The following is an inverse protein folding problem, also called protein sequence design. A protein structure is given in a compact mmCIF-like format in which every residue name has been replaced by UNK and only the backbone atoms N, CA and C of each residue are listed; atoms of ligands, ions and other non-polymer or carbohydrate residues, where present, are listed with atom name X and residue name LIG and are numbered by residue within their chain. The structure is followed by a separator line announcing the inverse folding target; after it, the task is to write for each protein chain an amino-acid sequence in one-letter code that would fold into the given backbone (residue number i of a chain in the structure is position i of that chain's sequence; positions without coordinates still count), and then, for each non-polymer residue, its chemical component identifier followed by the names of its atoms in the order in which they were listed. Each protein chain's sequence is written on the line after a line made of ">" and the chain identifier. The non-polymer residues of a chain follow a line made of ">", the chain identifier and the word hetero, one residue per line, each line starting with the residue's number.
data_IF_347184781427
#
_entry.id   IF_347184781427
#
_cell.length_a   1.000
_cell.length_b   1.000
_cell.length_c   1.000
_cell.angle_alpha   90.00
_cell.angle_beta   90.00
_cell.angle_gamma   90.00
#
_symmetry.space_group_name_H-M   'P 1'
#
loop_
_entity.id
_entity.type
_entity.pdbx_description
1 polymer ?
#
# COMPACT_ATOMS: atom_id res chain seq x y z
N UNK A 1 -7.13 -8.45 19.41
CA UNK A 1 -6.42 -9.86 19.21
C UNK A 1 -5.14 -9.31 19.84
N UNK A 2 -4.91 -10.71 20.98
CA UNK A 2 -3.78 -10.10 21.56
C UNK A 2 -3.01 -11.12 21.35
N UNK A 3 -1.53 -10.23 20.33
CA UNK A 3 -0.07 -10.92 20.31
C UNK A 3 0.54 -11.51 21.36
N UNK A 4 0.88 -12.75 21.16
CA UNK A 4 2.22 -13.26 22.16
C UNK A 4 3.06 -12.22 21.80
N UNK A 5 3.56 -11.96 23.53
CA UNK A 5 4.68 -10.42 23.77
C UNK A 5 5.62 -11.15 23.29
N UNK A 6 6.37 -12.31 23.47
CA UNK A 6 7.48 -12.36 22.47
C UNK A 6 6.82 -12.38 21.06
N UNK A 7 6.52 -12.77 20.42
CA UNK A 7 6.02 -12.25 18.91
C UNK A 7 6.18 -11.27 18.54
N UNK A 8 5.45 -10.23 19.65
CA UNK A 8 5.59 -8.60 19.44
C UNK A 8 7.00 -7.88 19.57
N UNK A 9 7.57 -8.76 20.46
CA UNK A 9 9.19 -8.26 20.54
C UNK A 9 9.85 -8.77 19.32
N UNK A 10 9.18 -9.82 18.63
CA UNK A 10 10.16 -10.09 17.40
C UNK A 10 9.99 -9.10 16.10
N UNK A 11 8.33 -8.70 16.18
CA UNK A 11 7.87 -7.96 14.81
C UNK A 11 8.57 -6.61 15.55
N UNK A 12 8.75 -6.11 16.56
CA UNK A 12 8.73 -5.37 17.00
C UNK A 12 10.78 -4.79 16.44
N UNK A 13 11.52 -5.82 16.76
CA UNK A 13 12.57 -6.11 16.59
C UNK A 13 13.32 -5.96 14.66
N UNK A 14 12.14 -6.36 14.14
CA UNK A 14 11.99 -6.20 12.58
C UNK A 14 11.65 -4.57 12.12
N UNK A 15 11.44 -3.97 12.69
CA UNK A 15 10.65 -2.45 12.12
C UNK A 15 11.53 -1.47 11.40
N UNK A 16 13.32 -1.81 11.80
CA UNK A 16 14.01 -1.23 11.53
C UNK A 16 14.86 -1.90 10.40
N UNK A 17 14.38 -3.11 10.06
CA UNK A 17 14.44 -3.97 9.01
C UNK A 17 13.38 -3.75 7.47
N UNK A 18 12.72 -3.58 8.26
CA UNK A 18 11.39 -3.16 7.05
C UNK A 18 11.22 -1.52 6.48
N UNK A 19 11.55 -1.02 7.94
CA UNK A 19 11.87 0.91 7.17
C UNK A 19 13.12 0.66 6.18
N UNK A 20 14.18 0.03 6.56
CA UNK A 20 15.56 -0.01 5.25
C UNK A 20 15.11 0.03 4.10
N UNK A 21 13.95 -1.69 3.89
CA UNK A 21 13.91 -2.16 2.43
C UNK A 21 12.71 -0.93 2.47
N UNK A 22 11.70 -0.15 2.62
CA UNK A 22 11.27 0.80 2.15
C UNK A 22 11.42 1.43 1.95
N UNK A 23 12.14 2.67 2.52
CA UNK A 23 12.92 3.47 2.24
C UNK A 23 13.85 3.04 1.20
N UNK A 24 14.57 2.19 0.52
CA UNK A 24 15.54 1.93 -0.71
C UNK A 24 14.30 1.82 -1.76
N UNK A 25 13.48 1.07 -1.82
CA UNK A 25 11.79 1.36 -2.99
C UNK A 25 11.55 2.37 -2.61
N UNK A 26 11.25 3.23 -2.20
CA UNK A 26 10.87 4.41 -2.32
C UNK A 26 12.33 5.29 -3.21
N UNK A 27 13.36 5.67 -2.41
CA UNK A 27 14.38 6.27 -3.31
C UNK A 27 14.65 6.09 -5.09
N UNK A 28 14.30 4.41 -4.88
CA UNK A 28 14.68 3.89 -6.10
C UNK A 28 13.21 4.42 -7.06
N UNK A 29 11.91 4.54 -6.53
CA UNK A 29 10.50 5.04 -7.35
C UNK A 29 11.28 7.13 -7.31
N UNK A 30 11.27 7.82 -6.36
CA UNK A 30 11.74 8.83 -6.35
C UNK A 30 12.75 9.30 -6.96
N UNK A 31 13.25 8.83 -7.90
CA UNK A 31 14.27 9.25 -8.74
C UNK A 31 14.28 8.71 -10.12
N UNK A 32 13.05 7.70 -9.99
CA UNK A 32 12.21 8.18 -11.36
C UNK A 32 11.28 8.62 -11.80
N UNK A 33 10.90 9.38 -10.50
CA UNK A 33 9.42 9.91 -11.40
C UNK A 33 9.74 11.49 -10.48
N UNK A 34 11.19 12.00 -9.90
CA UNK A 34 11.19 13.33 -9.50
C UNK A 34 10.42 13.52 -8.35
N UNK A 35 10.55 12.61 -6.95
CA UNK A 35 9.47 12.99 -5.79
C UNK A 35 10.19 12.47 -4.52
N UNK A 36 9.78 12.74 -3.42
CA UNK A 36 10.32 12.40 -2.20
C UNK A 36 9.52 11.86 -1.43
N UNK A 37 9.12 10.58 -1.52
CA UNK A 37 8.55 9.18 -0.62
C UNK A 37 9.00 9.04 0.18
N UNK A 38 10.50 8.68 0.03
CA UNK A 38 11.60 7.73 0.94
C UNK A 38 11.59 9.01 2.20
N UNK A 39 11.22 10.20 1.74
CA UNK A 39 11.49 11.30 3.32
C UNK A 39 9.66 11.50 4.41
N UNK A 40 8.87 10.99 3.47
CA UNK A 40 7.83 10.75 4.43
C UNK A 40 8.27 9.82 5.20
N UNK A 41 7.67 10.21 6.79
CA UNK A 41 7.74 9.12 7.55
C UNK A 41 7.11 7.95 7.59
N UNK A 42 7.35 7.12 8.42
CA UNK A 42 6.85 5.54 8.08
C UNK A 42 6.84 5.16 9.73
N UNK A 43 5.26 5.08 9.57
CA UNK A 43 5.20 4.09 10.90
C UNK A 43 4.62 2.81 11.18
N UNK A 44 4.85 1.89 12.17
CA UNK A 44 4.50 0.36 12.22
C UNK A 44 3.75 0.54 13.25
N UNK A 45 2.78 -0.26 13.21
CA UNK A 45 1.51 -1.03 13.92
C UNK A 45 1.33 -2.10 13.71
N UNK A 46 -0.08 -2.66 14.49
CA UNK A 46 -0.34 -4.33 14.71
C UNK A 46 -2.31 -4.12 14.42
N UNK A 47 -2.35 -3.52 12.99
CA UNK A 47 -4.11 -3.35 12.84
C UNK A 47 -4.28 -4.43 12.34
N UNK A 48 -5.03 -5.33 12.63
CA UNK A 48 -5.97 -6.53 12.40
C UNK A 48 -6.38 -6.48 10.60
N UNK A 49 -6.88 -5.13 10.58
CA UNK A 49 -7.96 -5.24 9.30
C UNK A 49 -6.72 -4.55 7.83
N UNK A 50 -6.17 -3.20 8.39
CA UNK A 50 -5.67 -2.77 7.63
C UNK A 50 -3.98 -3.05 7.56
N UNK A 51 -3.41 -3.71 6.47
CA UNK A 51 -2.44 -4.38 5.90
C UNK A 51 -1.20 -2.68 6.01
N UNK A 52 -1.85 -1.67 5.35
CA UNK A 52 -1.04 -0.68 5.22
C UNK A 52 -1.97 0.86 5.06
N UNK A 53 -1.58 1.91 4.98
CA UNK A 53 -1.68 2.98 4.82
C UNK A 53 -1.21 4.27 4.30
N UNK A 54 -1.33 5.38 3.65
CA UNK A 54 -0.83 6.81 3.13
C UNK A 54 -2.16 7.56 3.93
N UNK A 55 -1.36 8.56 4.96
CA UNK A 55 -1.65 9.59 5.13
C UNK A 55 -1.19 11.31 4.53
N UNK A 56 -2.20 11.69 3.62
CA UNK A 56 -1.96 12.73 2.75
C UNK A 56 -1.25 13.92 4.13
N UNK A 57 -0.58 14.83 4.15
CA UNK A 57 -0.85 16.05 4.81
C UNK A 57 -1.85 17.04 4.95
N UNK A 58 -2.12 17.71 6.08
CA UNK A 58 -3.45 18.48 6.26
C UNK A 58 -3.05 19.28 7.18
N UNK A 59 -4.15 19.91 7.73
CA UNK A 59 -3.90 20.84 8.95
C UNK A 59 -4.33 20.09 10.11
N UNK A 60 -4.63 18.76 10.32
CA UNK A 60 -4.88 18.47 11.59
C UNK A 60 -3.81 17.07 11.72
N UNK A 61 -3.16 16.47 10.26
CA UNK A 61 -2.44 15.58 10.44
C UNK A 61 -1.16 15.26 9.37
N UNK A 62 -0.10 15.00 10.18
CA UNK A 62 1.13 15.25 9.10
C UNK A 62 1.30 13.88 8.06
N UNK A 63 2.12 13.83 7.11
CA UNK A 63 2.32 12.78 5.82
C UNK A 63 2.55 11.91 6.10
N UNK A 64 1.90 10.88 6.30
CA UNK A 64 2.28 9.71 6.75
C UNK A 64 2.39 8.31 5.95
N UNK A 65 3.39 7.45 6.17
CA UNK A 65 2.89 5.54 5.77
C UNK A 65 2.84 5.22 6.86
N UNK A 66 1.90 4.48 6.48
CA UNK A 66 1.84 3.39 7.94
C UNK A 66 1.65 1.58 7.23
N UNK A 67 2.47 0.96 7.86
CA UNK A 67 2.27 -0.55 7.67
C UNK A 67 2.25 -1.64 8.71
N UNK A 68 1.52 -2.62 8.76
CA UNK A 68 0.76 -3.48 9.75
C UNK A 68 2.58 -4.28 9.94
N UNK A 69 2.66 -4.75 10.96
CA UNK A 69 3.59 -5.81 11.09
C UNK A 69 2.87 -7.01 11.54
N UNK A 70 1.62 -7.37 11.60
CA UNK A 70 0.99 -8.56 11.33
C UNK A 70 1.31 -9.48 10.10
N UNK A 71 1.05 -8.43 9.30
CA UNK A 71 1.16 -8.95 7.70
C UNK A 71 2.48 -8.85 7.09
N UNK A 72 3.32 -7.75 7.09
CA UNK A 72 4.57 -7.44 6.58
C UNK A 72 5.56 -8.44 7.98
N UNK A 73 5.41 -8.69 8.54
CA UNK A 73 6.38 -9.13 9.80
C UNK A 73 6.88 -10.71 9.28
N UNK A 74 7.96 -10.81 9.34
CA UNK A 74 8.71 -12.45 9.20
C UNK A 74 8.13 -13.35 10.38
N UNK A 75 8.00 -12.73 11.74
CA UNK A 75 7.52 -13.51 12.70
C UNK A 75 6.19 -13.65 12.65
N UNK A 76 5.62 -13.88 11.84
CA UNK A 76 3.71 -13.91 12.00
C UNK A 76 4.09 -15.86 10.90
N UNK A 77 2.46 -16.11 11.44
CA UNK A 77 2.48 -17.34 11.41
C UNK A 77 2.43 -17.88 9.59
N UNK A 78 1.92 -16.39 8.99
CA UNK A 78 1.44 -16.36 7.62
C UNK A 78 2.23 -14.99 6.86
N UNK A 79 3.27 -15.17 6.77
CA UNK A 79 3.31 -13.97 6.33
C UNK A 79 3.08 -13.46 4.30
N UNK A 80 3.41 -12.41 4.51
CA UNK A 80 3.49 -11.97 3.28
C UNK A 80 4.73 -12.41 2.67
N UNK A 81 4.45 -13.34 1.13
CA UNK A 81 5.55 -13.39 0.18
C UNK A 81 6.59 -11.98 0.06
N UNK A 82 7.84 -11.97 -0.17
CA UNK A 82 8.56 -10.79 -0.87
C UNK A 82 7.62 -10.16 -2.16
N UNK A 83 7.39 -10.89 -2.66
CA UNK A 83 6.42 -9.75 -4.01
C UNK A 83 5.02 -9.20 -3.49
N UNK A 84 4.02 -9.78 -2.59
CA UNK A 84 3.26 -9.12 -1.72
C UNK A 84 3.89 -8.04 -0.82
N UNK A 85 4.49 -8.00 -0.24
CA UNK A 85 5.07 -6.99 0.54
C UNK A 85 5.97 -5.60 -0.43
N UNK A 86 6.15 -6.17 -1.46
CA UNK A 86 6.69 -5.12 -2.43
C UNK A 86 5.31 -4.51 -3.15
N UNK A 87 4.52 -5.18 -3.56
CA UNK A 87 3.80 -4.74 -3.96
C UNK A 87 2.00 -3.98 -3.48
N UNK A 88 2.54 -4.35 -1.58
CA UNK A 88 2.27 -3.39 -0.78
C UNK A 88 2.66 -2.17 -0.78
N UNK A 89 4.06 -2.21 -0.52
CA UNK A 89 4.71 -0.79 -0.50
C UNK A 89 4.34 0.16 -1.66
N UNK A 90 4.79 -0.25 -2.70
CA UNK A 90 3.97 0.44 -4.11
C UNK A 90 2.63 0.63 -4.09
N UNK A 91 1.54 0.10 -3.38
CA UNK A 91 0.42 0.26 -3.32
C UNK A 91 0.47 1.62 -2.39
N UNK A 92 0.75 2.06 -1.74
CA UNK A 92 0.82 3.19 -0.84
C UNK A 92 1.74 4.48 -1.67
N UNK A 93 2.62 3.66 -1.78
CA UNK A 93 3.87 4.56 -2.46
C UNK A 93 2.47 5.48 -4.05
N UNK A 94 1.50 4.66 -4.68
CA UNK A 94 0.87 5.24 -5.42
C UNK A 94 -0.22 6.03 -4.89
N UNK A 95 -0.90 5.96 -3.72
CA UNK A 95 -1.88 7.11 -3.19
C UNK A 95 -0.59 7.89 -2.91
N UNK A 96 0.55 7.92 -2.43
CA UNK A 96 1.37 9.15 -2.45
C UNK A 96 1.55 10.03 -3.61
N UNK A 97 1.97 9.00 -4.39
CA UNK A 97 1.89 9.84 -6.41
C UNK A 97 0.74 10.77 -6.71
N UNK A 98 -0.15 9.99 -6.26
CA UNK A 98 -1.74 10.63 -6.72
C UNK A 98 -1.98 12.10 -5.97
N UNK A 99 -0.88 12.28 -4.78
CA UNK A 99 -1.17 13.81 -4.35
C UNK A 99 0.16 14.38 -4.54
N UNK A 100 0.81 14.04 -5.22
CA UNK A 100 2.11 14.57 -4.85
C UNK A 100 2.66 14.70 -6.99
N UNK A 101 1.94 14.44 -8.01
CA UNK A 101 2.52 14.45 -8.96
C UNK A 101 1.44 14.86 -9.77
N UNK A 102 1.07 15.33 -10.92
CA UNK A 102 0.57 15.50 -12.28
C UNK A 102 -0.07 14.58 -13.01
N UNK A 103 -1.77 14.34 -12.34
CA UNK A 103 -2.46 13.34 -13.32
C UNK A 103 -2.88 13.51 -14.52
N UNK A 104 -2.69 12.34 -15.28
CA UNK A 104 -3.46 13.02 -16.51
C UNK A 104 -4.95 13.39 -16.44
N UNK A 105 -5.24 14.49 -17.26
CA UNK A 105 -6.97 14.90 -16.96
C UNK A 105 -7.77 13.81 -16.91
N UNK A 106 -7.49 12.95 -18.12
CA UNK A 106 -8.54 11.68 -18.37
C UNK A 106 -8.77 10.78 -17.00
N UNK A 107 -8.04 10.75 -16.24
CA UNK A 107 -7.81 9.65 -14.79
C UNK A 107 -9.02 10.45 -14.05
N UNK A 108 -9.71 9.58 -13.49
CA UNK A 108 -10.67 10.89 -12.04
C UNK A 108 -10.30 10.16 -10.73
N UNK A 109 -9.53 11.44 -10.34
CA UNK A 109 -8.64 11.98 -9.10
C UNK A 109 -9.84 11.81 -8.27
N UNK A 110 -9.70 11.39 -6.89
CA UNK A 110 -10.64 11.08 -5.71
C UNK A 110 -9.71 11.04 -4.49
N UNK A 111 -9.76 11.74 -3.36
CA UNK A 111 -8.80 11.56 -2.27
C UNK A 111 -9.46 10.65 -1.68
N UNK A 112 -8.68 9.84 -0.74
CA UNK A 112 -8.82 8.51 -0.41
C UNK A 112 -9.70 7.75 -1.10
N UNK A 113 -8.98 7.52 -2.17
CA UNK A 113 -9.76 6.09 -2.78
C UNK A 113 -9.24 5.92 -4.09
N UNK A 114 -9.87 4.48 -4.69
CA UNK A 114 -8.72 3.59 -5.49
C UNK A 114 -9.45 3.85 -6.63
N UNK A 115 -9.42 4.77 -7.13
CA UNK A 115 -9.95 5.43 -8.25
C UNK A 115 -9.03 5.37 -9.80
N UNK A 116 -9.58 5.58 -10.83
CA UNK A 116 -8.55 5.66 -11.84
C UNK A 116 -7.23 6.38 -12.23
N UNK A 117 -7.21 7.67 -11.27
CA UNK A 117 -5.98 8.14 -11.05
C UNK A 117 -5.27 7.42 -10.37
N UNK A 118 -5.69 6.92 -9.18
CA UNK A 118 -4.45 5.72 -8.31
C UNK A 118 -4.26 4.76 -9.04
N UNK A 119 -4.68 4.46 -9.63
CA UNK A 119 -4.69 3.01 -10.97
C UNK A 119 -3.89 3.16 -11.70
N UNK A 120 -3.81 4.80 -12.37
CA UNK A 120 -2.66 5.28 -12.86
C UNK A 120 -1.24 4.99 -12.04
N UNK A 121 -1.65 5.80 -11.42
CA UNK A 121 -0.46 5.70 -10.67
C UNK A 121 0.50 3.98 -10.20
N UNK A 122 -0.17 3.33 -10.13
CA UNK A 122 -0.33 1.83 -9.96
C UNK A 122 0.43 1.80 -11.03
N UNK A 123 -0.15 1.27 -11.54
CA UNK A 123 0.45 1.26 -13.50
C UNK A 123 2.57 1.75 -14.03
N UNK A 124 2.84 2.86 -12.98
CA UNK A 124 3.90 3.32 -13.17
C UNK A 124 4.84 2.86 -12.42
N UNK A 125 4.46 2.32 -10.77
CA UNK A 125 5.21 1.56 -9.76
C UNK A 125 5.45 -0.18 -10.27
N UNK A 126 3.72 -0.54 -11.04
CA UNK A 126 4.46 -2.04 -10.94
C UNK A 126 3.81 -2.44 -9.97
N UNK A 127 2.49 -1.83 -9.01
CA UNK A 127 1.37 -2.22 -8.59
C UNK A 127 0.33 -2.89 -8.90
N UNK A 128 -0.19 -3.65 -8.29
CA UNK A 128 -1.57 -4.42 -8.39
C UNK A 128 -2.89 -3.43 -8.12
N UNK A 129 -3.61 -3.15 -9.10
CA UNK A 129 -4.88 -2.23 -9.51
C UNK A 129 -5.75 -2.71 -8.40
N UNK A 130 -5.58 -3.22 -7.45
CA UNK A 130 -6.51 -3.86 -6.57
C UNK A 130 -6.47 -2.84 -5.33
N UNK A 131 -7.86 -2.76 -4.46
CA UNK A 131 -7.50 -2.68 -3.34
C UNK A 131 -7.62 -3.56 -2.12
N UNK A 132 -7.61 -4.97 -2.67
CA UNK A 132 -8.06 -6.07 -2.04
C UNK A 132 -6.83 -6.66 -1.78
N UNK A 133 -5.98 -7.39 -1.04
CA UNK A 133 -4.96 -8.31 -1.20
C UNK A 133 -5.84 -10.01 -0.69
N UNK A 134 -5.90 -10.98 -1.35
CA UNK A 134 -6.22 -12.21 -1.64
C UNK A 134 -5.35 -13.18 -1.11
N UNK A 135 -5.71 -14.34 0.05
CA UNK A 135 -4.70 -15.38 0.29
C UNK A 135 -4.30 -15.89 -0.72
N UNK A 136 -3.46 -16.33 -1.19
CA UNK A 136 -2.65 -17.49 -2.36
C UNK A 136 -2.91 -17.11 -3.98
N UNK A 137 -3.20 -15.53 -4.05
CA UNK A 137 -3.66 -14.82 -5.38
C UNK A 137 -2.00 -13.60 -5.30
N UNK A 138 -1.50 -13.85 -6.61
CA UNK A 138 -0.14 -13.38 -6.59
C UNK A 138 -1.25 -11.52 -7.17
N UNK A 139 -0.92 -10.54 -6.93
CA UNK A 139 -1.03 -9.25 -7.11
C UNK A 139 -0.44 -8.55 -7.87
N UNK A 140 0.48 -9.25 -8.43
CA UNK A 140 0.90 -8.60 -9.79
C UNK A 140 0.91 -9.27 -11.16
N UNK A 141 -0.22 -10.13 -11.14
CA UNK A 141 -1.00 -10.76 -11.79
C UNK A 141 -2.36 -10.10 -12.55
N UNK A 142 -2.47 -9.19 -11.98
CA UNK A 142 -3.57 -7.85 -12.52
C UNK A 142 -3.53 -7.19 -13.66
N UNK A 143 -4.36 -7.28 -14.45
CA UNK A 143 -4.70 -6.26 -15.67
C UNK A 143 -4.74 -5.03 -15.65
N UNK A 144 -3.36 -4.53 -15.67
CA UNK A 144 -3.16 -3.02 -15.51
C UNK A 144 -4.14 -2.06 -16.72
N UNK A 145 -3.93 -2.56 -17.87
CA UNK A 145 -4.63 -1.88 -19.39
C UNK A 145 -6.30 -2.14 -18.90
N UNK A 146 -6.92 -2.81 -18.31
CA UNK A 146 -7.81 -3.28 -18.47
C UNK A 146 -8.35 -2.37 -17.27
N UNK A 147 -8.02 -2.28 -15.98
CA UNK A 147 -8.46 -1.67 -15.14
C UNK A 147 -8.39 -0.34 -15.23
N UNK A 148 -7.19 0.42 -15.74
CA UNK A 148 -7.70 1.66 -16.53
C UNK A 148 -8.56 2.19 -17.48
N UNK A 149 -8.40 1.50 -18.22
CA UNK A 149 -9.70 1.61 -19.75
C UNK A 149 -10.97 1.58 -18.63
N UNK A 150 -11.48 1.21 -17.51
CA UNK A 150 -12.77 0.95 -16.97
C UNK A 150 -12.60 1.68 -15.80
N UNK A 151 -12.55 3.03 -15.44
CA UNK A 151 -13.02 3.37 -14.63
C UNK A 151 -14.63 3.50 -14.18
N UNK A 152 -15.29 3.29 -14.51
CA UNK A 152 -16.56 2.76 -13.84
C UNK A 152 -16.54 1.33 -12.82
N UNK A 153 -15.49 1.00 -13.14
CA UNK A 153 -15.31 -0.10 -12.01
C UNK A 153 -15.20 0.25 -11.02
N UNK A 154 -14.51 1.79 -10.84
CA UNK A 154 -15.05 2.09 -9.49
C UNK A 154 -16.14 2.59 -8.54
N UNK A 155 -17.00 2.32 -9.66
CA UNK A 155 -18.15 2.62 -8.67
C UNK A 155 -19.12 1.00 -8.16
N UNK A 156 -18.18 -0.19 -8.61
CA UNK A 156 -18.96 -1.26 -8.50
C UNK A 156 -18.17 -2.52 -7.24
N UNK A 157 -16.93 -1.83 -7.10
CA UNK A 157 -15.90 -2.27 -6.47
C UNK A 157 -16.00 -1.41 -5.04
N UNK A 158 -15.94 -2.02 -3.92
CA UNK A 158 -16.06 -1.83 -2.77
C UNK A 158 -14.78 -0.74 -2.56
N UNK A 159 -15.04 1.05 -1.98
CA UNK A 159 -13.57 1.51 -2.53
C UNK A 159 -12.86 1.60 -1.10
N UNK A 160 -11.51 1.13 -0.50
CA UNK A 160 -11.37 1.64 0.32
C UNK A 160 -10.02 2.21 0.41
N UNK A 161 -10.13 3.00 1.38
CA UNK A 161 -9.00 4.06 2.07
C UNK A 161 -7.78 3.32 2.29
N UNK A 162 -7.34 2.00 2.42
CA UNK A 162 -6.60 0.93 2.53
C UNK A 162 -6.13 -0.06 2.26
N UNK A 163 -5.06 -0.49 2.17
CA UNK A 163 -5.21 -1.87 1.35
C UNK A 163 -5.64 -2.88 2.67
N UNK A 164 -6.60 -3.81 2.66
CA UNK A 164 -7.12 -4.92 3.24
C UNK A 164 -6.53 -5.79 3.39
N UNK A 165 -6.98 -7.10 4.12
CA UNK A 165 -7.06 -8.13 4.29
C UNK A 165 -8.42 -8.29 4.19
N UNK A 166 -9.48 -8.01 3.52
CA UNK A 166 -10.96 -8.38 4.13
C UNK A 166 -11.12 -9.76 3.22
N UNK A 167 -10.94 -10.37 2.22
CA UNK A 167 -11.01 -11.52 1.81
C UNK A 167 -10.31 -12.55 2.75
N UNK A 168 -8.97 -12.60 3.38
CA UNK A 168 -8.39 -13.51 3.99
C UNK A 168 -9.14 -13.81 5.47
N UNK A 169 -10.42 -12.52 5.96
CA UNK A 169 -10.48 -12.34 7.09
C UNK A 169 -12.10 -13.47 6.66
N UNK A 170 -12.34 -13.30 5.60
CA UNK A 170 -14.12 -14.28 5.39
C UNK A 170 -13.32 -15.41 4.92
N UNK A 171 -12.78 -15.94 4.78
CA UNK A 171 -12.41 -17.04 4.15
C UNK A 171 -11.94 -18.16 5.56
#
# INVERSE_FOLDING_TARGET
>A
MNIDPSIRKLLDNEATIHEAQIRALFQTLDRKFGLRGASVPIRFGYDEAVLGSYTPASAHEKESFYFSLLFIGYAVKKPLSKEDRLDLYKHEYAHYMQYNMKIPAQYNWQAGKHGSAWKYCCSLVGAAPTPYYRIGESLLKHDYDKALKNPIHDKTVPIRDTYRREQAYKS
#
